data_IF_379972562713
#
_entry.id   IF_379972562713
#
_cell.length_a   1.000
_cell.length_b   1.000
_cell.length_c   1.000
_cell.angle_alpha   90.00
_cell.angle_beta   90.00
_cell.angle_gamma   90.00
#
_symmetry.space_group_name_H-M   'P 1'
#
loop_
_entity.id
_entity.type
_entity.pdbx_description
1 polymer ?
#
# COMPACT_ATOMS: atom_id res chain seq x y z
N UNK A 1 17.17 -31.22 0.89
CA UNK A 1 17.03 -32.32 -0.68
C UNK A 1 16.70 -31.40 -1.94
N UNK A 2 17.86 -30.99 -2.56
CA UNK A 2 17.19 -30.14 -3.64
C UNK A 2 15.74 -31.27 -4.35
N UNK A 3 15.17 -30.72 -5.41
CA UNK A 3 13.94 -31.60 -6.12
C UNK A 3 14.76 -32.47 -7.43
N UNK A 4 14.31 -33.32 -7.79
CA UNK A 4 15.44 -34.08 -8.91
C UNK A 4 15.11 -33.46 -9.94
N UNK A 5 14.41 -32.26 -10.33
CA UNK A 5 14.01 -31.28 -11.54
C UNK A 5 14.63 -29.84 -11.05
N UNK A 6 15.37 -29.54 -10.29
CA UNK A 6 15.52 -28.10 -9.49
C UNK A 6 16.92 -28.07 -10.32
N UNK A 7 17.39 -27.22 -11.14
CA UNK A 7 18.83 -26.78 -11.70
C UNK A 7 19.60 -26.08 -10.31
N UNK A 8 20.95 -26.33 -10.39
CA UNK A 8 21.60 -25.49 -9.51
C UNK A 8 21.57 -23.93 -10.01
N UNK A 9 21.15 -23.28 -9.19
CA UNK A 9 21.18 -21.65 -9.20
C UNK A 9 22.69 -21.28 -8.75
N UNK A 10 23.34 -20.60 -9.53
CA UNK A 10 24.50 -19.83 -9.00
C UNK A 10 24.14 -18.49 -8.87
N UNK A 11 24.63 -17.37 -8.21
CA UNK A 11 24.37 -16.36 -7.96
C UNK A 11 25.08 -15.59 -9.48
N UNK A 12 24.44 -15.00 -10.47
CA UNK A 12 24.90 -14.34 -11.37
C UNK A 12 25.74 -13.07 -10.95
N UNK A 13 25.48 -12.14 -9.74
CA UNK A 13 26.99 -11.37 -8.88
C UNK A 13 28.31 -12.22 -8.90
N UNK A 14 28.07 -13.39 -9.02
CA UNK A 14 29.35 -13.54 -8.63
C UNK A 14 30.18 -14.00 -10.31
N UNK A 15 29.80 -13.79 -11.52
CA UNK A 15 29.84 -14.13 -12.36
C UNK A 15 30.63 -12.67 -13.01
N UNK A 16 31.51 -12.20 -12.34
CA UNK A 16 32.13 -11.13 -12.59
C UNK A 16 32.81 -11.03 -14.29
N UNK A 17 33.09 -12.24 -15.12
CA UNK A 17 33.92 -11.74 -16.03
C UNK A 17 33.05 -12.53 -17.31
N UNK A 18 31.79 -13.04 -16.71
CA UNK A 18 31.20 -13.39 -18.49
C UNK A 18 30.48 -12.50 -18.64
N UNK A 19 30.28 -12.64 -20.01
CA UNK A 19 29.70 -11.38 -20.93
C UNK A 19 27.88 -11.81 -20.73
N UNK A 20 26.61 -11.28 -20.19
CA UNK A 20 25.56 -11.30 -19.63
C UNK A 20 25.15 -12.05 -20.59
N UNK A 21 24.31 -12.88 -20.91
CA UNK A 21 23.39 -13.64 -21.54
C UNK A 21 22.57 -12.66 -22.59
N UNK A 22 22.52 -12.72 -23.68
CA UNK A 22 21.52 -11.96 -24.27
C UNK A 22 20.01 -12.35 -24.14
N UNK A 23 18.74 -11.82 -23.45
CA UNK A 23 17.35 -12.72 -23.57
C UNK A 23 17.35 -12.71 -24.83
N UNK A 24 16.67 -13.53 -25.65
CA UNK A 24 16.69 -13.67 -26.97
C UNK A 24 15.16 -14.34 -27.24
N UNK A 25 14.70 -14.78 -25.99
CA UNK A 25 12.89 -15.18 -25.63
C UNK A 25 12.23 -14.73 -25.82
N UNK A 26 12.82 -12.93 -25.16
CA UNK A 26 11.39 -11.95 -25.57
C UNK A 26 12.06 -11.20 -27.06
N UNK A 27 10.19 -10.37 -27.57
CA UNK A 27 10.51 -9.70 -28.90
C UNK A 27 10.50 -8.39 -28.64
N UNK A 28 9.36 -8.59 -27.52
CA UNK A 28 8.74 -6.86 -27.49
C UNK A 28 8.26 -7.18 -26.11
N UNK A 29 8.05 -6.01 -25.41
CA UNK A 29 7.42 -5.76 -24.35
C UNK A 29 7.05 -4.14 -24.06
N UNK A 30 5.70 -3.74 -23.75
CA UNK A 30 5.15 -3.36 -23.60
C UNK A 30 4.32 -2.58 -22.54
N UNK A 31 3.93 -1.29 -21.94
CA UNK A 31 2.97 -0.96 -21.09
C UNK A 31 1.29 -0.66 -21.68
N UNK A 32 0.51 -1.10 -21.49
CA UNK A 32 -0.67 -1.27 -21.86
C UNK A 32 -1.89 -0.65 -20.61
N UNK A 33 -2.74 0.26 -20.96
CA UNK A 33 -3.29 0.96 -19.83
C UNK A 33 -4.69 0.50 -20.00
N UNK A 34 -5.33 0.08 -18.92
CA UNK A 34 -6.63 -0.43 -18.59
C UNK A 34 -7.21 0.15 -18.16
N UNK A 35 -8.86 0.74 -18.26
CA UNK A 35 -9.47 1.87 -17.74
C UNK A 35 -10.49 0.57 -16.78
N UNK A 36 -11.39 0.99 -16.09
CA UNK A 36 -12.26 0.56 -15.49
C UNK A 36 -13.56 0.80 -16.30
N UNK A 37 -13.88 -0.88 -15.96
CA UNK A 37 -15.19 -1.14 -16.95
C UNK A 37 -16.62 -0.18 -16.38
N UNK A 38 -16.66 0.28 -15.26
CA UNK A 38 -17.68 1.04 -14.69
C UNK A 38 -17.29 1.95 -14.79
N UNK A 39 -18.08 3.28 -14.90
CA UNK A 39 -17.71 4.83 -14.91
C UNK A 39 -18.11 5.10 -13.39
N UNK A 40 -17.93 4.34 -12.57
CA UNK A 40 -18.50 4.40 -11.00
C UNK A 40 -17.18 5.37 -10.21
N UNK A 41 -16.54 5.60 -10.73
CA UNK A 41 -15.68 6.58 -10.02
C UNK A 41 -16.17 7.53 -8.76
N UNK A 42 -17.29 8.00 -9.00
CA UNK A 42 -17.84 9.15 -8.01
C UNK A 42 -18.26 8.41 -7.32
N UNK A 43 -18.51 7.19 -7.15
CA UNK A 43 -19.45 6.65 -5.80
C UNK A 43 -18.58 5.88 -4.71
N UNK A 44 -19.02 6.55 -3.86
CA UNK A 44 -18.05 5.95 -2.88
C UNK A 44 -18.20 4.61 -1.91
N UNK A 45 -18.98 3.81 -2.33
CA UNK A 45 -19.49 2.07 -2.32
C UNK A 45 -19.33 1.52 -3.48
N UNK A 46 -19.72 1.92 -4.68
CA UNK A 46 -19.85 0.93 -5.66
C UNK A 46 -18.07 0.80 -5.81
N UNK A 47 -18.04 -1.21 -6.36
CA UNK A 47 -16.66 -1.21 -6.95
C UNK A 47 -16.01 -0.57 -7.80
N UNK A 48 -14.67 -0.79 -7.90
CA UNK A 48 -14.19 -0.35 -9.05
C UNK A 48 -13.32 -1.95 -10.02
N UNK A 49 -14.40 -1.79 -11.12
CA UNK A 49 -13.51 -2.95 -11.88
C UNK A 49 -12.73 -3.28 -12.49
N UNK A 50 -11.40 -3.68 -13.01
CA UNK A 50 -10.53 -3.90 -13.90
C UNK A 50 -11.08 -4.95 -15.22
N UNK A 51 -10.89 -5.41 -16.29
CA UNK A 51 -10.98 -6.54 -16.97
C UNK A 51 -9.91 -6.50 -17.93
N UNK A 52 -8.94 -7.26 -17.70
CA UNK A 52 -7.38 -8.21 -19.33
C UNK A 52 -7.99 -8.71 -20.00
N UNK A 53 -8.78 -8.68 -20.92
CA UNK A 53 -8.79 -9.76 -21.83
C UNK A 53 -7.44 -10.10 -22.22
N UNK A 54 -7.43 -11.65 -22.70
CA UNK A 54 -6.52 -12.64 -22.22
C UNK A 54 -6.46 -13.02 -24.16
N UNK A 55 -6.56 -11.51 -24.70
CA UNK A 55 -6.67 -11.83 -26.08
C UNK A 55 -4.93 -11.34 -26.80
N UNK A 56 -4.89 -11.47 -28.27
CA UNK A 56 -3.59 -11.28 -29.03
C UNK A 56 -2.76 -12.37 -28.51
N UNK A 57 -1.48 -12.31 -29.13
CA UNK A 57 -0.24 -13.03 -28.90
C UNK A 57 0.95 -13.12 -27.60
N UNK A 58 0.01 -11.87 -26.62
CA UNK A 58 1.33 -11.38 -25.73
C UNK A 58 0.83 -11.75 -24.50
N UNK A 59 1.61 -12.28 -23.58
CA UNK A 59 1.71 -12.46 -22.45
C UNK A 59 1.76 -11.48 -21.35
N UNK A 60 0.65 -11.41 -20.52
CA UNK A 60 0.74 -10.27 -19.13
C UNK A 60 2.03 -10.76 -17.98
N UNK A 61 2.36 -10.05 -17.75
CA UNK A 61 3.90 -9.45 -16.49
C UNK A 61 2.82 -8.93 -15.29
N UNK A 62 2.16 -10.06 -14.70
CA UNK A 62 1.81 -9.59 -13.41
C UNK A 62 2.87 -8.89 -12.05
N UNK A 63 3.86 -8.84 -12.28
CA UNK A 63 4.77 -8.81 -11.10
C UNK A 63 4.86 -7.11 -11.26
N UNK A 64 5.35 -6.70 -12.60
CA UNK A 64 5.70 -5.19 -12.97
C UNK A 64 4.06 -4.60 -12.95
N UNK A 65 2.70 -4.90 -12.97
CA UNK A 65 1.44 -4.17 -12.94
C UNK A 65 1.54 -3.38 -11.85
N UNK A 66 1.49 -2.39 -11.97
CA UNK A 66 0.66 -1.08 -11.19
C UNK A 66 -0.34 -0.19 -11.51
N UNK A 67 -0.61 0.24 -10.13
CA UNK A 67 -1.93 0.79 -10.45
C UNK A 67 -1.86 2.44 -10.56
N UNK A 68 -2.68 3.72 -11.30
CA UNK A 68 -2.24 5.07 -11.70
C UNK A 68 -3.73 5.29 -10.73
N UNK A 69 -3.80 6.47 -10.16
CA UNK A 69 -4.84 7.08 -9.76
C UNK A 69 -4.61 8.98 -9.87
N UNK A 70 -5.42 9.28 -10.34
CA UNK A 70 -5.71 10.48 -10.00
C UNK A 70 -6.50 11.13 -8.79
N UNK A 71 -6.07 11.73 -7.69
CA UNK A 71 -7.00 11.82 -6.52
C UNK A 71 -7.33 13.29 -6.08
N UNK A 72 -8.34 13.56 -5.65
CA UNK A 72 -8.45 15.09 -4.75
C UNK A 72 -8.80 14.60 -3.34
N UNK A 73 -8.59 15.01 -2.26
CA UNK A 73 -8.46 15.33 -0.86
C UNK A 73 -9.55 16.28 -0.78
N UNK A 74 -10.82 16.30 -0.02
CA UNK A 74 -11.80 17.59 0.08
C UNK A 74 -12.77 17.02 1.70
N UNK A 75 -13.22 18.06 2.45
CA UNK A 75 -14.64 17.76 3.09
C UNK A 75 -15.89 17.16 2.31
N UNK A 76 -16.44 16.41 2.92
CA UNK A 76 -17.64 15.84 2.49
C UNK A 76 -18.29 17.05 1.81
N UNK A 77 -18.49 18.38 1.86
CA UNK A 77 -19.22 19.40 1.17
C UNK A 77 -18.11 19.36 -0.48
N UNK A 78 -16.92 19.03 -0.21
CA UNK A 78 -15.92 19.44 -1.29
C UNK A 78 -15.14 20.84 -1.48
N UNK A 79 -15.40 20.91 -0.30
CA UNK A 79 -14.27 22.39 0.04
C UNK A 79 -12.68 21.97 0.62
N UNK A 80 -11.80 22.73 0.22
CA UNK A 80 -10.39 22.04 0.83
C UNK A 80 -10.15 21.40 2.19
N UNK A 81 -9.33 21.32 2.44
CA UNK A 81 -8.89 20.50 3.76
C UNK A 81 -8.56 21.59 4.68
N UNK A 82 -8.42 23.05 4.51
CA UNK A 82 -7.67 23.86 5.04
C UNK A 82 -8.68 24.57 6.01
N UNK A 83 -8.09 25.28 7.32
CA UNK A 83 -8.82 25.97 7.87
C UNK A 83 -9.17 25.02 9.47
N UNK A 84 -9.99 26.10 10.44
CA UNK A 84 -10.15 25.44 11.73
C UNK A 84 -10.84 23.67 11.95
N UNK A 85 -11.69 23.81 10.66
CA UNK A 85 -12.54 22.33 10.29
C UNK A 85 -11.71 21.52 9.03
N UNK A 86 -10.69 21.90 8.61
CA UNK A 86 -9.94 21.24 8.00
C UNK A 86 -9.10 20.10 8.57
N UNK A 87 -8.92 20.19 9.75
CA UNK A 87 -7.92 18.97 11.04
C UNK A 87 -8.72 17.69 9.83
N UNK A 88 -8.08 17.28 9.00
CA UNK A 88 -8.25 15.81 8.62
C UNK A 88 -7.19 15.56 7.56
N UNK A 89 -6.62 14.33 7.71
CA UNK A 89 -5.92 13.86 7.08
C UNK A 89 -5.26 12.65 6.66
N UNK A 90 -4.88 12.20 5.44
CA UNK A 90 -5.28 10.76 4.97
C UNK A 90 -3.75 9.83 5.90
N UNK A 91 -4.14 8.80 6.45
CA UNK A 91 -3.58 7.57 7.02
C UNK A 91 -2.66 7.56 5.99
N UNK A 92 -1.34 6.63 6.72
CA UNK A 92 -0.08 6.26 5.55
C UNK A 92 -0.57 5.16 5.05
N UNK A 93 0.18 4.85 3.59
CA UNK A 93 -0.28 4.17 2.91
C UNK A 93 -1.73 4.26 2.12
N UNK A 94 -1.94 5.19 1.85
CA UNK A 94 -3.49 5.72 1.37
C UNK A 94 -3.97 4.82 0.07
N UNK A 95 -3.13 4.26 -1.07
CA UNK A 95 -3.33 3.80 -1.67
C UNK A 95 -4.32 2.64 -1.64
N UNK A 96 -3.71 1.60 -0.63
CA UNK A 96 -4.11 0.40 -0.34
C UNK A 96 -5.48 0.78 0.66
N UNK A 97 -5.32 1.73 1.35
CA UNK A 97 -6.29 2.27 2.87
C UNK A 97 -7.89 2.35 1.98
N UNK A 98 -7.91 2.79 0.70
CA UNK A 98 -9.08 3.14 0.01
C UNK A 98 -9.67 2.09 -0.25
N UNK A 99 -9.25 0.88 -0.68
CA UNK A 99 -9.81 -0.42 -0.94
C UNK A 99 -10.02 -1.59 0.60
N UNK A 100 -10.78 -1.54 0.77
CA UNK A 100 -10.99 -2.79 2.07
C UNK A 100 -10.56 -4.36 1.24
N UNK A 101 -10.91 -4.38 0.32
CA UNK A 101 -11.14 -6.03 -0.21
C UNK A 101 -10.80 -5.87 -1.89
N UNK A 102 -9.68 -6.58 -2.22
CA UNK A 102 -9.72 -6.73 -4.18
C UNK A 102 -9.59 -8.37 -4.38
N UNK A 103 -10.62 -8.71 -5.14
CA UNK A 103 -10.99 -10.02 -5.66
C UNK A 103 -10.51 -10.30 -7.33
N UNK A 104 -9.40 -10.80 -7.16
CA UNK A 104 -8.16 -11.41 -8.37
C UNK A 104 -8.97 -13.08 -9.00
N UNK A 105 -9.96 -12.63 -10.10
CA UNK A 105 -10.28 -13.70 -10.75
C UNK A 105 -9.30 -13.81 -12.20
N UNK A 106 -9.33 -15.17 -12.43
CA UNK A 106 -8.35 -15.25 -13.53
C UNK A 106 -9.70 -16.95 -14.38
N UNK A 107 -10.23 -16.27 -15.47
CA UNK A 107 -11.34 -17.22 -16.60
C UNK A 107 -12.50 -16.97 -15.60
N UNK A 108 -12.67 -16.25 -14.79
CA UNK A 108 -13.78 -16.49 -14.22
C UNK A 108 -13.85 -17.28 -12.35
N UNK A 109 -12.59 -17.94 -12.57
CA UNK A 109 -12.54 -18.36 -11.07
C UNK A 109 -11.92 -17.63 -10.22
N UNK A 110 -12.29 -17.36 -8.93
CA UNK A 110 -11.49 -16.38 -7.96
C UNK A 110 -10.15 -17.22 -7.85
N UNK A 111 -9.02 -16.42 -7.65
CA UNK A 111 -7.59 -16.65 -7.12
C UNK A 111 -7.52 -16.55 -5.88
N UNK A 112 -7.86 -15.07 -5.27
CA UNK A 112 -7.69 -14.43 -4.54
C UNK A 112 -8.90 -13.83 -4.03
N UNK A 113 -9.36 -14.21 -2.69
CA UNK A 113 -10.83 -13.66 -2.76
C UNK A 113 -10.64 -12.50 -1.70
N UNK A 114 -11.44 -11.81 -1.53
CA UNK A 114 -11.62 -10.34 -1.09
C UNK A 114 -11.55 -10.84 0.10
N UNK A 115 -10.60 -10.35 1.16
CA UNK A 115 -10.69 -10.32 2.58
C UNK A 115 -10.24 -8.71 3.20
N UNK A 116 -11.56 -8.35 4.28
CA UNK A 116 -11.58 -7.34 4.84
C UNK A 116 -10.26 -6.49 5.49
N UNK A 117 -9.25 -7.27 5.46
CA UNK A 117 -8.01 -7.29 6.20
C UNK A 117 -6.85 -6.95 4.94
N UNK A 118 -7.27 -6.42 4.03
CA UNK A 118 -6.26 -6.33 2.86
C UNK A 118 -5.20 -5.01 3.43
N UNK A 119 -6.09 -3.72 3.38
CA UNK A 119 -5.13 -2.71 4.29
C UNK A 119 -4.18 -2.86 4.61
N UNK A 120 -4.05 -3.77 5.79
CA UNK A 120 -3.11 -4.13 6.83
C UNK A 120 -2.20 -5.16 6.37
N UNK A 121 -2.84 -6.08 5.33
CA UNK A 121 -1.70 -7.05 4.48
C UNK A 121 -0.62 -5.99 3.76
N UNK A 122 -0.91 -4.96 3.01
CA UNK A 122 -0.60 -3.96 1.83
C UNK A 122 0.64 -3.36 2.78
N UNK A 123 -0.13 -2.85 4.09
CA UNK A 123 0.66 -1.87 5.18
C UNK A 123 1.62 -3.13 5.40
N UNK A 124 1.59 -3.94 6.16
CA UNK A 124 3.04 -4.86 6.54
C UNK A 124 3.79 -5.37 5.46
N UNK A 125 3.29 -5.88 4.34
CA UNK A 125 4.06 -6.25 3.34
C UNK A 125 5.45 -5.00 2.51
N UNK A 126 4.65 -3.85 2.48
CA UNK A 126 5.03 -2.68 2.01
C UNK A 126 6.04 -2.34 3.20
N UNK A 127 6.18 -2.51 4.46
CA UNK A 127 7.33 -2.00 5.61
C UNK A 127 8.28 -3.04 5.82
N UNK A 128 8.19 -4.64 5.25
CA UNK A 128 8.65 -5.50 5.46
C UNK A 128 9.44 -5.66 3.82
N UNK A 129 9.29 -5.49 3.15
CA UNK A 129 9.20 -5.90 2.13
C UNK A 129 10.35 -4.57 1.10
N UNK A 130 9.96 -3.31 1.61
CA UNK A 130 10.96 -2.57 0.71
C UNK A 130 12.39 -1.93 1.70
N UNK A 131 13.06 -1.73 1.48
CA UNK A 131 14.60 -0.99 2.31
C UNK A 131 13.98 0.57 2.42
N UNK A 132 14.67 1.04 3.86
CA UNK A 132 14.35 2.33 4.23
C UNK A 132 14.62 3.31 3.34
N UNK A 133 15.22 3.56 2.34
CA UNK A 133 15.92 4.14 1.58
C UNK A 133 14.72 4.16 0.49
N UNK A 134 14.03 3.14 -0.33
CA UNK A 134 13.04 3.37 -1.09
C UNK A 134 11.30 3.50 -0.22
N UNK A 135 11.50 3.54 0.77
CA UNK A 135 10.56 3.96 1.19
C UNK A 135 10.28 5.71 1.64
N UNK A 136 11.95 5.94 2.07
CA UNK A 136 12.24 7.46 1.70
C UNK A 136 12.19 8.52 0.71
N UNK A 137 12.07 7.34 -0.25
CA UNK A 137 12.97 8.40 -2.09
C UNK A 137 11.18 8.14 -2.86
N UNK A 138 11.12 6.87 -3.36
CA UNK A 138 10.08 6.04 -4.51
C UNK A 138 8.90 6.63 -3.52
N UNK A 139 8.52 5.62 -2.38
CA UNK A 139 7.42 5.21 -2.05
C UNK A 139 6.68 6.71 -1.49
N UNK A 140 7.70 8.20 -0.82
CA UNK A 140 7.69 9.38 -1.00
C UNK A 140 6.55 9.66 -1.40
N UNK A 141 7.45 10.26 -2.84
CA UNK A 141 7.03 10.46 -4.10
C UNK A 141 5.69 9.74 -4.93
N UNK A 142 5.39 9.01 -4.81
CA UNK A 142 4.40 8.25 -5.54
C UNK A 142 3.48 7.68 -4.49
N UNK A 143 3.52 7.20 -3.48
CA UNK A 143 2.35 6.62 -2.30
C UNK A 143 1.85 8.11 -1.12
N UNK A 144 2.88 8.64 -1.15
CA UNK A 144 3.02 9.77 0.10
C UNK A 144 3.22 9.17 1.42
N UNK A 145 3.91 8.17 1.56
CA UNK A 145 4.66 7.37 2.26
C UNK A 145 5.42 8.33 3.03
N UNK A 146 4.83 8.54 4.67
CA UNK A 146 5.33 8.94 5.22
C UNK A 146 5.15 8.39 6.91
N UNK A 147 6.04 8.01 7.27
CA UNK A 147 6.16 7.34 8.95
C UNK A 147 5.64 8.00 10.05
N UNK A 148 4.58 7.80 10.08
CA UNK A 148 3.84 8.81 11.56
C UNK A 148 4.98 8.22 12.80
N UNK A 149 4.95 9.38 13.59
CA UNK A 149 5.61 9.59 14.86
C UNK A 149 5.47 8.56 15.71
N UNK A 150 6.54 7.60 16.62
CA UNK A 150 5.70 6.48 17.70
C UNK A 150 5.71 6.89 18.91
N UNK A 151 4.56 6.64 19.41
CA UNK A 151 3.73 7.31 20.29
C UNK A 151 2.87 7.93 20.49
N UNK A 152 2.84 8.76 19.59
CA UNK A 152 2.13 9.88 18.88
C UNK A 152 1.55 9.39 17.36
N UNK A 153 1.19 8.47 17.31
CA UNK A 153 0.02 7.68 15.88
C UNK A 153 -1.38 8.30 15.83
N UNK A 154 -1.60 8.45 17.09
CA UNK A 154 -3.26 8.25 17.37
C UNK A 154 -3.03 10.02 17.64
N UNK A 155 -2.39 10.79 17.25
CA UNK A 155 -2.31 12.71 17.19
C UNK A 155 -2.56 12.68 15.98
N UNK A 156 -3.93 13.37 15.70
CA UNK A 156 -4.72 13.57 14.74
C UNK A 156 -4.89 15.39 14.75
N UNK A 157 -4.16 15.92 15.44
CA UNK A 157 -4.44 17.07 15.65
C UNK A 157 -3.29 17.76 14.56
N UNK A 158 -3.29 19.33 14.48
CA UNK A 158 -2.39 19.97 13.20
C UNK A 158 -2.08 21.69 14.14
N UNK A 159 -1.97 21.36 15.27
CA UNK A 159 -1.36 23.15 15.92
C UNK A 159 -0.12 23.25 16.12
N UNK A 160 -0.13 24.06 15.67
CA UNK A 160 1.77 24.98 15.33
C UNK A 160 2.86 24.32 16.72
N UNK A 161 3.84 24.46 16.09
CA UNK A 161 4.96 24.60 17.21
C UNK A 161 4.39 25.53 18.36
N UNK A 162 4.49 25.08 20.02
CA UNK A 162 4.43 26.34 20.91
C UNK A 162 6.03 26.24 21.22
N UNK A 163 6.24 27.76 21.46
CA UNK A 163 7.42 28.37 21.55
C UNK A 163 7.55 28.46 22.90
N UNK A 164 7.93 28.03 24.25
CA UNK A 164 8.45 28.47 25.76
C UNK A 164 8.76 29.79 26.13
N UNK A 165 8.01 30.64 26.28
CA UNK A 165 8.62 32.62 26.47
C UNK A 165 9.30 32.03 27.21
N UNK A 166 11.28 32.72 27.48
CA UNK A 166 12.39 32.94 28.20
C UNK A 166 12.43 34.20 28.72
N UNK A 167 12.17 34.32 30.00
CA UNK A 167 12.67 35.87 29.91
C UNK A 167 14.22 36.03 30.52
N UNK A 168 14.44 37.61 29.70
CA UNK A 168 15.96 37.48 29.82
C UNK A 168 16.28 38.72 30.98
N UNK A 169 17.17 38.49 31.54
CA UNK A 169 17.43 40.31 32.67
C UNK A 169 18.26 40.95 31.90
N UNK A 170 17.64 42.06 31.48
CA UNK A 170 18.10 43.48 31.20
C UNK A 170 19.08 44.09 32.17
N UNK A 171 20.28 44.15 31.92
CA UNK A 171 21.25 44.90 32.72
C UNK A 171 22.03 46.08 31.69
N UNK A 172 21.42 47.62 32.25
CA UNK A 172 22.20 48.28 31.60
C UNK A 172 21.36 48.88 30.32
N UNK A 173 20.24 48.57 30.35
CA UNK A 173 19.74 48.70 28.98
C UNK A 173 20.21 47.86 27.35
N UNK A 174 20.78 46.52 27.97
CA UNK A 174 21.43 45.53 27.36
C UNK A 174 21.35 44.16 27.94
N UNK A 175 20.63 42.92 26.91
CA UNK A 175 20.38 41.82 27.40
C UNK A 175 21.58 41.08 26.67
N UNK A 176 22.24 40.18 27.62
CA UNK A 176 23.03 39.06 26.68
C UNK A 176 22.39 37.41 26.77
N UNK A 177 22.05 37.51 25.96
CA UNK A 177 21.86 36.09 25.31
C UNK A 177 22.41 34.88 25.56
N UNK A 178 23.47 34.38 25.96
CA UNK A 178 24.34 33.47 26.05
C UNK A 178 24.11 31.69 25.32
N UNK A 179 22.56 31.32 24.77
CA UNK A 179 22.40 30.70 24.41
C UNK A 179 20.88 30.26 23.58
N UNK A 180 21.23 29.78 22.70
CA UNK A 180 19.99 29.20 21.68
C UNK A 180 18.60 29.47 22.66
N UNK A 181 17.64 29.37 21.94
CA UNK A 181 16.55 29.24 22.60
C UNK A 181 16.34 27.98 22.17
N UNK A 182 15.27 27.43 23.26
CA UNK A 182 14.52 26.19 23.27
C UNK A 182 13.81 25.46 21.61
N UNK A 183 14.16 25.03 20.92
CA UNK A 183 12.92 24.66 19.63
C UNK A 183 11.68 24.13 20.18
N UNK A 184 10.82 25.00 19.40
CA UNK A 184 9.21 25.17 19.37
C UNK A 184 9.31 23.56 19.74
N UNK A 185 8.13 22.83 20.19
CA UNK A 185 7.72 21.66 20.22
C UNK A 185 6.29 21.53 20.19
N UNK A 186 5.86 20.65 19.68
CA UNK A 186 4.55 20.54 19.17
C UNK A 186 3.41 20.01 20.30
N UNK A 187 2.40 20.82 20.51
CA UNK A 187 1.71 20.52 21.77
C UNK A 187 1.07 19.17 21.72
N UNK A 188 0.55 18.23 22.96
CA UNK A 188 0.17 17.20 22.77
C UNK A 188 -1.22 16.85 21.64
N UNK A 189 -0.89 15.88 21.11
CA UNK A 189 -2.42 15.73 20.20
C UNK A 189 -1.95 16.46 18.80
N UNK A 190 -0.81 16.77 18.70
CA UNK A 190 -0.13 17.42 17.82
C UNK A 190 0.84 16.99 17.07
N UNK A 191 1.40 15.61 17.77
CA UNK A 191 3.10 15.49 17.79
C UNK A 191 3.16 14.26 16.72
N UNK A 192 2.27 14.17 15.53
CA UNK A 192 2.18 12.89 14.56
C UNK A 192 3.17 14.00 13.17
N UNK A 193 3.86 13.85 13.32
CA UNK A 193 4.87 14.66 12.24
C UNK A 193 4.88 13.88 10.83
N UNK A 194 4.24 12.80 10.63
CA UNK A 194 4.43 12.03 9.68
C UNK A 194 2.87 12.11 8.62
N UNK A 195 1.57 12.44 9.71
CA UNK A 195 0.12 12.73 9.61
C UNK A 195 -0.04 14.03 9.01
N UNK A 196 1.08 15.05 9.66
CA UNK A 196 1.39 16.60 9.02
C UNK A 196 1.90 16.73 7.88
N UNK A 197 2.95 16.18 7.59
CA UNK A 197 3.68 16.08 6.05
C UNK A 197 2.65 15.36 5.07
N UNK A 198 1.80 14.64 5.71
CA UNK A 198 0.53 14.07 4.47
C UNK A 198 -0.38 15.28 4.45
N UNK A 199 -0.93 16.04 5.47
CA UNK A 199 -1.75 17.02 5.17
C UNK A 199 -1.58 18.15 4.52
N UNK A 200 -0.22 18.50 4.30
CA UNK A 200 0.74 19.99 4.35
C UNK A 200 0.20 19.46 2.33
N UNK A 201 0.82 18.43 2.05
CA UNK A 201 0.65 18.01 0.60
C UNK A 201 -0.89 18.01 0.21
N UNK A 202 -2.08 17.87 1.19
CA UNK A 202 -3.21 17.52 0.75
C UNK A 202 -4.37 19.24 1.08
N UNK A 203 -3.98 19.84 1.72
CA UNK A 203 -4.57 20.63 2.72
C UNK A 203 -5.34 21.63 1.26
N UNK A 204 -4.32 22.04 0.34
CA UNK A 204 -5.10 23.17 -0.61
C UNK A 204 -5.70 22.44 -1.39
N UNK A 205 -6.07 21.30 -1.34
CA UNK A 205 -6.97 20.51 -2.19
C UNK A 205 -6.16 20.53 -3.86
N UNK A 206 -5.52 20.03 -4.02
CA UNK A 206 -4.54 20.11 -5.30
C UNK A 206 -4.96 18.50 -5.76
N UNK A 207 -4.93 18.52 -7.12
CA UNK A 207 -4.98 16.80 -7.88
C UNK A 207 -3.45 15.92 -7.57
N UNK A 208 -3.62 15.34 -6.69
CA UNK A 208 -2.13 14.31 -6.79
C UNK A 208 -2.43 12.92 -7.21
N UNK A 209 -1.01 12.68 -8.29
CA UNK A 209 -1.32 11.49 -8.81
C UNK A 209 -0.58 10.61 -7.79
N UNK A 210 -1.28 9.57 -8.13
CA UNK A 210 -0.42 7.86 -6.81
C UNK A 210 -0.66 7.02 -7.79
N UNK A 211 0.85 6.20 -7.37
CA UNK A 211 1.61 5.01 -8.43
C UNK A 211 1.50 3.87 -7.39
N UNK A 212 1.07 2.97 -7.54
CA UNK A 212 1.58 1.76 -6.21
C UNK A 212 1.57 0.15 -7.18
N UNK A 213 1.88 -0.61 -6.55
CA UNK A 213 1.65 -1.94 -7.06
C UNK A 213 0.89 -2.57 -6.34
N UNK A 214 0.19 -3.77 -6.36
CA UNK A 214 -0.56 -4.45 -5.98
C UNK A 214 -0.11 -5.55 -5.07
N UNK A 215 -0.77 -5.50 -3.56
CA UNK A 215 -0.21 -6.66 -2.62
C UNK A 215 -0.86 -7.55 -2.98
N UNK A 216 -0.77 -8.55 -4.16
CA UNK A 216 -1.61 -9.79 -4.34
C UNK A 216 -1.21 -10.61 -4.20
N UNK A 217 -0.78 -12.09 -3.88
CA UNK A 217 -0.09 -13.33 -4.10
C UNK A 217 0.45 -13.08 -5.59
N UNK A 218 -0.13 -13.68 -6.26
CA UNK A 218 -0.12 -14.02 -7.72
C UNK A 218 0.49 -12.00 -8.55
N UNK A 219 0.64 -11.16 -7.70
CA UNK A 219 1.39 -10.19 -8.68
C UNK A 219 2.80 -9.81 -7.79
N UNK A 220 3.04 -10.71 -6.86
CA UNK A 220 4.54 -11.36 -6.07
C UNK A 220 5.16 -12.34 -6.65
N UNK A 221 4.55 -13.18 -7.90
CA UNK A 221 5.36 -14.27 -8.89
C UNK A 221 5.49 -13.82 -10.19
N UNK A 222 6.93 -14.34 -10.31
CA UNK A 222 7.39 -13.54 -11.42
C UNK A 222 6.84 -14.50 -13.00
N UNK A 223 6.59 -15.60 -12.90
CA UNK A 223 6.29 -16.03 -14.10
C UNK A 223 4.90 -15.19 -14.73
N UNK A 224 4.83 -15.04 -16.65
CA UNK A 224 4.03 -14.40 -17.31
C UNK A 224 2.92 -15.49 -16.83
N UNK A 225 1.39 -15.19 -17.12
CA UNK A 225 0.36 -15.16 -17.80
C UNK A 225 0.10 -15.66 -18.99
N UNK A 226 -0.15 -16.93 -19.28
CA UNK A 226 -0.50 -16.81 -20.93
C UNK A 226 -1.39 -16.39 -21.62
N UNK A 227 -1.36 -16.09 -23.23
CA UNK A 227 -2.67 -15.70 -23.84
C UNK A 227 -3.79 -16.87 -23.18
N UNK A 228 -4.98 -15.99 -23.24
CA UNK A 228 -6.33 -16.90 -23.16
C UNK A 228 -6.88 -17.29 -21.85
N UNK A 229 -5.90 -16.29 -21.22
CA UNK A 229 -6.38 -16.23 -19.63
C UNK A 229 -6.99 -14.41 -19.37
N UNK A 230 -8.16 -14.89 -19.01
CA UNK A 230 -9.04 -13.22 -18.96
C UNK A 230 -8.72 -12.95 -17.33
N UNK A 231 -7.92 -11.65 -16.74
CA UNK A 231 -7.75 -11.36 -15.45
C UNK A 231 -8.91 -10.26 -15.19
N UNK A 232 -9.29 -10.44 -14.24
CA UNK A 232 -10.40 -9.47 -13.68
C UNK A 232 -10.29 -8.88 -11.91
N UNK A 233 -10.40 -7.87 -11.53
CA UNK A 233 -9.72 -7.25 -10.47
C UNK A 233 -10.91 -6.92 -10.18
N UNK A 234 -11.52 -6.79 -8.94
CA UNK A 234 -12.97 -6.07 -8.32
C UNK A 234 -12.58 -5.41 -6.88
N UNK A 235 -12.03 -4.03 -7.00
CA UNK A 235 -11.64 -2.99 -5.96
C UNK A 235 -13.18 -2.91 -4.82
N UNK A 236 -13.13 -3.07 -3.83
CA UNK A 236 -14.51 -2.77 -2.74
C UNK A 236 -13.66 -1.44 -2.00
N UNK A 237 -14.87 -0.59 -1.98
CA UNK A 237 -14.24 0.75 -1.83
C UNK A 237 -14.37 0.71 -0.06
N UNK A 238 -13.30 1.06 0.58
CA UNK A 238 -13.80 1.58 2.05
C UNK A 238 -14.22 2.52 2.54
N UNK A 239 -14.60 3.36 3.61
CA UNK A 239 -15.42 4.04 4.10
C UNK A 239 -14.24 4.99 4.45
N UNK A 240 -14.83 6.19 4.65
CA UNK A 240 -13.81 7.59 4.58
C UNK A 240 -13.08 7.77 5.91
N UNK A 241 -14.02 7.71 7.19
CA UNK A 241 -13.53 7.45 8.14
C UNK A 241 -12.23 5.95 9.04
N UNK A 242 -12.10 5.05 7.90
CA UNK A 242 -10.85 4.23 7.65
C UNK A 242 -9.41 4.57 7.39
N UNK A 243 -9.62 5.66 6.19
CA UNK A 243 -8.68 6.00 5.79
C UNK A 243 -8.25 7.65 5.65
N UNK A 244 -8.69 8.81 6.05
CA UNK A 244 -8.71 9.59 6.84
C UNK A 244 -8.68 9.92 8.46
N UNK A 245 -7.75 10.55 8.89
CA UNK A 245 -8.00 11.05 10.50
C UNK A 245 -8.67 12.21 10.61
N UNK A 246 -9.13 11.99 11.43
CA UNK A 246 -10.37 13.45 11.44
C UNK A 246 -10.52 14.03 12.99
N UNK A 247 -10.55 15.19 13.22
CA UNK A 247 -10.82 16.01 14.15
C UNK A 247 -12.25 15.92 14.63
N UNK A 248 -12.88 15.31 15.86
CA UNK A 248 -14.67 15.71 16.15
C UNK A 248 -14.72 17.13 15.53
N UNK A 249 -15.93 16.77 14.53
CA UNK A 249 -16.66 17.75 13.86
C UNK A 249 -16.13 18.24 12.20
N UNK A 250 -15.10 17.58 11.79
CA UNK A 250 -14.27 17.57 10.86
C UNK A 250 -14.71 16.49 9.63
N UNK A 251 -14.93 16.20 8.63
CA UNK A 251 -15.07 15.42 7.77
C UNK A 251 -13.83 15.41 6.84
N UNK A 252 -13.64 14.76 5.79
CA UNK A 252 -12.72 14.51 4.72
C UNK A 252 -12.69 12.82 3.82
N UNK A 253 -12.71 13.19 2.62
CA UNK A 253 -12.35 12.24 2.08
C UNK A 253 -11.74 12.23 0.43
N UNK A 254 -11.67 10.98 0.21
CA UNK A 254 -10.55 11.01 -1.18
C UNK A 254 -11.67 10.90 -2.69
N UNK A 255 -11.57 11.65 -3.20
CA UNK A 255 -12.29 11.90 -4.40
C UNK A 255 -11.25 11.03 -5.53
N UNK A 256 -11.75 9.76 -5.98
CA UNK A 256 -10.89 9.05 -7.53
C UNK A 256 -11.61 9.96 -8.45
N UNK A 257 -10.37 10.89 -9.16
CA UNK A 257 -10.79 11.14 -10.67
C UNK A 257 -10.75 10.50 -11.84
N UNK A 258 -9.76 10.03 -11.37
CA UNK A 258 -9.39 8.90 -12.46
C UNK A 258 -8.35 7.64 -12.01
N UNK A 259 -8.78 6.47 -12.72
CA UNK A 259 -7.89 5.43 -11.92
C UNK A 259 -7.72 4.18 -13.20
N UNK A 260 -6.36 4.46 -13.74
CA UNK A 260 -5.95 3.24 -14.48
C UNK A 260 -4.82 2.14 -13.68
N UNK A 261 -4.88 1.30 -14.29
CA UNK A 261 -3.89 -0.12 -14.14
C UNK A 261 -3.14 -0.31 -15.47
N UNK A 262 -1.70 -0.09 -15.21
CA UNK A 262 -0.93 -0.19 -16.07
C UNK A 262 -0.44 -1.48 -16.58
N UNK A 263 -0.53 -2.11 -17.33
CA UNK A 263 -0.35 -3.71 -17.65
C UNK A 263 1.22 -4.14 -18.53
N UNK A 264 1.99 -4.77 -17.76
CA UNK A 264 3.01 -5.34 -19.36
C UNK A 264 2.83 -6.01 -19.46
N UNK A 265 2.46 -6.10 -20.78
CA UNK A 265 2.10 -6.79 -22.53
C UNK A 265 3.83 -7.42 -22.50
N UNK A 266 4.06 -8.75 -22.60
CA UNK A 266 5.22 -9.34 -23.02
C UNK A 266 5.25 -10.47 -24.44
N UNK A 267 5.81 -9.78 -25.40
CA UNK A 267 5.57 -10.94 -26.86
C UNK A 267 6.88 -11.82 -26.40
N UNK A 268 6.63 -13.29 -26.36
CA UNK A 268 7.71 -14.52 -26.31
C UNK A 268 8.34 -14.31 -28.41
N UNK A 269 8.66 -14.85 -28.01
CA UNK A 269 10.00 -15.46 -30.08
C UNK A 269 8.47 -16.39 -30.29
N UNK A 270 8.37 -16.57 -31.53
CA UNK A 270 7.66 -17.59 -32.11
C UNK A 270 8.19 -19.13 -31.54
N UNK A 271 9.53 -19.32 -31.47
CA UNK A 271 10.18 -20.61 -31.42
C UNK A 271 9.64 -21.05 -29.92
N UNK A 272 9.64 -19.97 -28.77
CA UNK A 272 9.40 -20.22 -27.51
C UNK A 272 8.20 -20.27 -27.66
N UNK A 273 7.05 -19.51 -28.05
CA UNK A 273 5.78 -19.95 -27.80
C UNK A 273 5.19 -20.69 -28.59
N UNK A 274 5.73 -21.20 -29.46
CA UNK A 274 5.38 -22.62 -30.44
C UNK A 274 5.80 -23.95 -28.74
N UNK A 275 6.95 -23.68 -28.62
CA UNK A 275 7.39 -24.48 -27.20
C UNK A 275 6.54 -24.88 -26.17
N UNK A 276 6.22 -23.86 -25.89
CA UNK A 276 5.30 -23.78 -24.79
C UNK A 276 3.96 -23.55 -25.42
N UNK A 277 2.98 -23.66 -26.31
CA UNK A 277 1.76 -23.99 -26.49
C UNK A 277 1.68 -25.64 -26.87
N UNK A 278 2.66 -26.21 -26.98
CA UNK A 278 2.83 -27.58 -27.18
C UNK A 278 2.99 -28.58 -26.03
N UNK A 279 3.64 -27.97 -25.03
CA UNK A 279 3.68 -28.24 -23.24
C UNK A 279 2.53 -28.11 -22.71
N UNK A 280 1.42 -26.95 -22.84
CA UNK A 280 0.24 -26.73 -22.18
C UNK A 280 -0.47 -28.13 -23.33
N UNK A 281 -0.35 -28.08 -24.63
CA UNK A 281 -1.70 -30.03 -24.52
C UNK A 281 -0.75 -30.84 -23.73
N UNK A 282 0.45 -31.03 -23.26
CA UNK A 282 0.38 -32.17 -22.06
C UNK A 282 0.82 -31.67 -20.78
N UNK A 283 1.13 -30.65 -20.04
CA UNK A 283 1.05 -30.32 -19.00
C UNK A 283 0.36 -29.03 -18.62
N UNK A 284 -0.33 -29.27 -17.06
CA UNK A 284 -0.39 -27.65 -16.61
C UNK A 284 0.44 -27.04 -16.19
N UNK A 285 0.53 -25.49 -16.85
CA UNK A 285 1.27 -24.65 -16.41
C UNK A 285 1.67 -24.54 -14.72
N UNK A 286 2.64 -24.52 -14.31
CA UNK A 286 2.33 -24.19 -12.44
C UNK A 286 2.78 -23.15 -12.12
N UNK A 287 2.19 -22.17 -11.27
CA UNK A 287 2.45 -20.99 -10.49
C UNK A 287 2.58 -21.04 -9.00
N UNK A 288 3.74 -21.48 -8.65
CA UNK A 288 4.30 -21.15 -7.22
C UNK A 288 3.95 -19.92 -6.41
N UNK A 289 2.71 -19.98 -5.53
CA UNK A 289 2.12 -18.28 -5.19
C UNK A 289 2.94 -18.72 -3.36
N UNK A 290 3.03 -18.03 -3.13
CA UNK A 290 3.60 -17.59 -1.45
C UNK A 290 1.92 -16.90 -0.72
N UNK A 291 1.01 -17.34 -0.08
CA UNK A 291 0.18 -17.28 0.79
C UNK A 291 0.30 -16.09 1.52
N UNK A 292 0.35 -15.15 1.85
CA UNK A 292 0.02 -14.45 2.86
C UNK A 292 -1.43 -13.90 3.38
N UNK A 293 -1.89 -15.10 4.60
CA UNK A 293 -2.65 -14.95 5.06
C UNK A 293 -2.88 -14.03 6.64
N UNK A 294 -3.92 -13.34 6.61
CA UNK A 294 -4.01 -12.33 7.43
C UNK A 294 -5.66 -13.28 8.68
N UNK A 295 -4.83 -12.85 10.00
CA UNK A 295 -5.58 -14.06 11.12
C UNK A 295 -5.65 -12.26 12.05
N UNK A 296 -7.47 -12.33 12.22
CA UNK A 296 -7.13 -11.60 13.51
C UNK A 296 -7.89 -12.35 15.14
N UNK A 297 -7.06 -11.81 16.06
CA UNK A 297 -7.45 -12.33 17.50
C UNK A 297 -7.94 -10.92 18.28
N UNK A 298 -9.03 -11.02 18.61
CA UNK A 298 -9.20 -10.33 19.99
C UNK A 298 -8.71 -10.27 20.93
N UNK A 299 -8.00 -9.22 21.76
CA UNK A 299 -7.54 -9.69 23.39
C UNK A 299 -8.08 -8.46 24.17
N UNK A 300 -8.73 -8.98 25.11
CA UNK A 300 -9.48 -8.08 26.11
C UNK A 300 -8.59 -7.28 26.81
N UNK A 301 -8.77 -6.05 27.08
CA UNK A 301 -8.18 -5.22 27.99
C UNK A 301 -8.17 -5.88 29.19
N UNK A 302 -6.80 -5.85 30.26
CA UNK A 302 -6.19 -6.48 31.47
C UNK A 302 -6.23 -8.00 31.02
N UNK A 303 -5.76 -8.68 30.24
CA UNK A 303 -5.61 -10.15 29.34
C UNK A 303 -3.92 -9.75 29.58
N UNK A 304 -3.64 -10.79 30.38
CA UNK A 304 -1.96 -11.22 30.61
C UNK A 304 -1.45 -11.50 29.51
N UNK A 305 -2.37 -13.06 29.33
CA UNK A 305 -1.93 -14.04 28.46
C UNK A 305 -2.80 -14.82 28.01
N UNK A 306 -3.05 -14.10 26.01
CA UNK A 306 -3.97 -15.07 25.20
C UNK A 306 -2.89 -16.31 24.39
N UNK A 307 -3.45 -17.13 24.67
CA UNK A 307 -3.02 -18.54 23.83
C UNK A 307 -4.19 -18.62 22.51
N UNK A 308 -3.44 -18.89 21.68
CA UNK A 308 -4.69 -18.87 20.08
C UNK A 308 -3.94 -20.52 19.58
N UNK A 309 -4.39 -21.27 19.89
CA UNK A 309 -4.00 -22.87 19.17
C UNK A 309 -4.48 -22.62 17.62
N UNK A 310 -4.12 -23.62 16.80
CA UNK A 310 -4.51 -24.02 15.31
C UNK A 310 -4.24 -22.25 14.60
N UNK A 311 -3.17 -21.96 15.10
CA UNK A 311 -2.58 -20.30 14.24
C UNK A 311 -2.75 -20.52 12.79
N UNK A 312 -2.53 -21.94 12.27
CA UNK A 312 -2.43 -22.82 10.91
C UNK A 312 -2.94 -23.76 10.93
N UNK A 313 -3.69 -24.29 9.93
CA UNK A 313 -4.13 -25.54 9.78
C UNK A 313 -3.64 -25.91 8.18
N UNK A 314 -2.75 -26.98 8.51
CA UNK A 314 -2.18 -27.87 7.21
C UNK A 314 -0.67 -26.76 7.03
N UNK A 315 -0.44 -26.24 6.13
CA UNK A 315 0.69 -25.81 5.58
C UNK A 315 1.17 -24.83 6.70
N UNK A 316 2.48 -24.89 7.07
CA UNK A 316 3.33 -24.36 8.06
C UNK A 316 3.83 -23.02 7.55
N UNK A 317 3.47 -22.53 7.89
CA UNK A 317 4.00 -20.82 7.72
C UNK A 317 5.59 -20.34 7.51
N UNK A 318 6.37 -19.76 7.03
CA UNK A 318 7.98 -19.54 6.79
C UNK A 318 8.05 -17.90 7.46
N UNK A 319 7.09 -17.19 8.18
CA UNK A 319 7.70 -16.25 8.97
C UNK A 319 6.34 -15.66 9.08
N UNK A 320 6.03 -15.15 10.51
CA UNK A 320 5.37 -15.35 11.32
C UNK A 320 5.50 -13.40 11.88
N UNK A 321 3.78 -12.47 11.32
CA UNK A 321 4.55 -11.50 11.86
C UNK A 321 3.26 -11.00 12.75
N UNK A 322 3.20 -10.28 13.56
CA UNK A 322 2.37 -9.91 15.25
C UNK A 322 1.90 -8.55 14.50
N UNK A 323 0.65 -8.28 14.84
CA UNK A 323 0.44 -6.69 15.12
C UNK A 323 -0.46 -6.23 15.94
N UNK A 324 -0.29 -5.65 16.86
CA UNK A 324 -1.61 -4.81 17.47
C UNK A 324 -1.90 -3.60 17.21
N UNK A 325 -3.51 -3.93 17.05
CA UNK A 325 -4.21 -2.53 17.07
C UNK A 325 -5.38 -2.14 17.71
N UNK A 326 -5.72 -0.86 17.83
CA UNK A 326 -7.23 -0.78 18.85
C UNK A 326 -8.16 -1.40 17.92
N UNK A 327 -8.89 -1.80 19.14
CA UNK A 327 -10.58 -2.36 18.02
C UNK A 327 -11.43 -1.24 17.88
N UNK A 328 -11.16 -0.12 17.84
CA UNK A 328 -11.70 1.15 17.30
C UNK A 328 -10.63 1.93 16.17
N UNK A 329 -9.47 1.28 15.87
CA UNK A 329 -8.82 1.78 14.46
C UNK A 329 -8.49 0.42 13.70
N UNK A 330 -9.12 -0.73 14.52
CA UNK A 330 -9.59 -2.40 13.52
C UNK A 330 -10.88 -1.73 12.62
N UNK A 331 -11.95 -1.13 13.74
CA UNK A 331 -13.13 -0.54 12.59
C UNK A 331 -13.59 0.34 12.30
N UNK A 332 -11.97 1.36 11.90
CA UNK A 332 -12.22 2.03 10.73
C UNK A 332 -13.03 3.92 12.20
N UNK A 333 -12.71 4.02 13.34
CA UNK A 333 -12.70 5.12 13.98
C UNK A 333 -11.49 6.39 13.51
N UNK A 334 -11.78 7.08 13.01
CA UNK A 334 -11.17 8.17 12.35
C UNK A 334 -10.18 8.83 13.38
N UNK A 335 -10.17 8.72 14.61
CA UNK A 335 -9.03 9.12 15.74
C UNK A 335 -8.27 8.29 15.89
N UNK A 336 -8.31 7.27 15.92
CA UNK A 336 -7.23 5.85 15.44
C UNK A 336 -6.52 5.51 14.52
N UNK A 337 -5.82 5.33 14.65
CA UNK A 337 -4.55 5.26 13.44
C UNK A 337 -4.88 3.61 12.80
N UNK A 338 -4.04 3.18 11.93
CA UNK A 338 -4.70 1.75 11.12
C UNK A 338 -2.72 1.18 11.72
N UNK A 339 -2.01 1.71 12.18
CA UNK A 339 -0.43 1.61 12.71
C UNK A 339 -0.85 0.30 13.33
N UNK A 340 -0.08 -1.08 12.77
CA UNK A 340 -0.29 -2.26 13.43
C UNK A 340 1.31 -2.75 14.76
N UNK A 341 1.62 -1.16 15.02
CA UNK A 341 3.02 -1.30 15.86
C UNK A 341 2.82 -0.11 16.88
N UNK A 342 1.69 0.33 17.35
CA UNK A 342 0.97 0.98 17.97
C UNK A 342 1.66 0.45 19.76
N UNK A 343 2.49 0.36 20.43
CA UNK A 343 2.46 0.03 21.18
C UNK A 343 2.73 1.05 22.40
N UNK A 344 1.84 1.41 23.65
CA UNK A 344 2.00 2.36 24.13
C UNK A 344 3.22 1.44 24.89
N UNK A 345 4.21 2.67 25.70
CA UNK A 345 5.97 2.49 26.48
C UNK A 345 5.02 2.09 27.94
#
# INVERSE_FOLDING_TARGET
>A
MMHRESCVCGMDSLELFQVPPTNIALEDSKWIEYYPVSSTLTSDTAPIEFEIKGQGDEYVDLSQTYIQMLVKFTKDNGSDLSGADGVSSPVNNIVHSLFSEIDLSLNGKVITPGTDTYPFKAYLEKLLSYEHDTLNTQMKACTMWYKDTPAAMDDYQLEDKAYIAKEFTVASDKVNVTADLSPGEYPPGSRNEGLRKRHDLVEDGDKIVLLDRLHLDLFQQEKFIPNGVDIRLRFNRTKSNFYMMTKDGSDGKVNILSMLMWVRKVRPTPSVLNSINQRLNTDTAKYPLRRVEVKTFTIAVGTQSKIEDHLFQGQMPKRIVLGLVSNAGFNGDPKKILSIFNMPG
#
